data_IF_999403299333
#
_entry.id   IF_999403299333
#
_cell.length_a   1.000
_cell.length_b   1.000
_cell.length_c   1.000
_cell.angle_alpha   90.00
_cell.angle_beta   90.00
_cell.angle_gamma   90.00
#
_symmetry.space_group_name_H-M   'P 1'
#
loop_
_entity.id
_entity.type
_entity.pdbx_description
1 polymer ?
#
# COMPACT_ATOMS: atom_id res chain seq x y z
N UNK A 1 -33.78 -18.65 -15.31
CA UNK A 1 -32.87 -17.45 -14.91
C UNK A 1 -34.12 -16.57 -14.45
N UNK A 2 -33.71 -15.88 -13.69
CA UNK A 2 -34.15 -14.81 -12.99
C UNK A 2 -33.54 -13.35 -12.95
N UNK A 3 -34.27 -12.40 -13.63
CA UNK A 3 -33.23 -10.99 -13.64
C UNK A 3 -34.49 -10.01 -13.32
N UNK A 4 -33.28 -8.88 -12.69
CA UNK A 4 -33.63 -8.02 -11.81
C UNK A 4 -32.92 -7.03 -12.39
N UNK A 5 -33.61 -5.44 -12.12
CA UNK A 5 -32.88 -4.48 -12.51
C UNK A 5 -32.99 -3.75 -11.45
N UNK A 6 -32.12 -2.55 -10.97
CA UNK A 6 -32.01 -1.49 -9.97
C UNK A 6 -31.49 -0.50 -10.55
N UNK A 7 -32.24 0.95 -10.10
CA UNK A 7 -31.06 2.23 -10.64
C UNK A 7 -30.99 2.81 -9.82
N UNK A 8 -29.22 3.88 -9.60
CA UNK A 8 -28.79 4.43 -8.70
C UNK A 8 -28.37 5.68 -9.52
N UNK A 9 -29.02 6.65 -9.55
CA UNK A 9 -29.11 7.93 -10.33
C UNK A 9 -28.75 7.61 -11.93
N UNK A 10 -27.89 7.60 -12.76
CA UNK A 10 -27.72 6.72 -14.08
C UNK A 10 -26.96 5.56 -14.33
N UNK A 11 -26.64 4.79 -13.11
CA UNK A 11 -26.16 3.85 -13.23
C UNK A 11 -27.06 2.73 -12.89
N UNK A 12 -27.28 1.70 -14.37
CA UNK A 12 -28.46 0.97 -13.96
C UNK A 12 -27.48 -0.54 -13.57
N UNK A 13 -28.41 -1.31 -12.89
CA UNK A 13 -27.80 -2.83 -12.38
C UNK A 13 -28.42 -3.79 -12.69
N UNK A 14 -27.95 -4.86 -13.72
CA UNK A 14 -28.61 -6.45 -14.08
C UNK A 14 -28.42 -7.05 -12.79
N UNK A 15 -29.18 -8.04 -12.09
CA UNK A 15 -28.36 -8.98 -11.25
C UNK A 15 -29.02 -9.79 -12.04
N UNK A 16 -28.51 -11.18 -12.32
CA UNK A 16 -28.30 -12.43 -12.67
C UNK A 16 -28.23 -13.17 -11.56
N UNK A 17 -29.63 -14.38 -11.78
CA UNK A 17 -29.65 -14.91 -11.38
C UNK A 17 -29.58 -16.57 -11.71
N UNK A 18 -28.87 -17.74 -11.33
CA UNK A 18 -29.32 -18.95 -12.33
C UNK A 18 -27.91 -19.53 -13.33
N UNK A 19 -28.24 -19.93 -14.27
CA UNK A 19 -27.68 -20.99 -15.34
C UNK A 19 -27.96 -19.88 -16.50
N UNK A 20 -26.65 -19.22 -17.11
CA UNK A 20 -26.51 -18.75 -18.53
C UNK A 20 -26.41 -20.00 -19.68
N UNK A 21 -27.11 -20.93 -19.80
CA UNK A 21 -26.98 -21.79 -20.26
C UNK A 21 -27.44 -21.51 -22.24
N UNK A 22 -27.08 -22.13 -22.68
CA UNK A 22 -28.29 -21.80 -24.00
C UNK A 22 -29.70 -22.02 -24.21
N UNK A 23 -30.32 -22.44 -23.35
CA UNK A 23 -31.59 -22.31 -23.39
C UNK A 23 -32.09 -21.04 -23.00
N UNK A 24 -31.69 -20.70 -21.75
CA UNK A 24 -31.83 -19.69 -21.19
C UNK A 24 -31.39 -18.22 -21.32
N UNK A 25 -30.24 -18.40 -21.95
CA UNK A 25 -29.44 -17.02 -23.22
C UNK A 25 -30.83 -16.32 -23.75
N UNK A 26 -31.42 -17.37 -24.41
CA UNK A 26 -32.12 -16.26 -25.67
C UNK A 26 -33.61 -15.70 -25.14
N UNK A 27 -34.12 -16.05 -23.88
CA UNK A 27 -34.83 -15.47 -22.58
C UNK A 27 -34.53 -14.26 -22.13
N UNK A 28 -33.14 -14.73 -21.70
CA UNK A 28 -32.55 -14.00 -20.74
C UNK A 28 -32.51 -12.27 -21.03
N UNK A 29 -31.77 -11.98 -22.95
CA UNK A 29 -31.39 -11.71 -23.28
C UNK A 29 -33.02 -10.66 -23.74
N UNK A 30 -33.72 -11.15 -24.18
CA UNK A 30 -35.47 -10.29 -24.25
C UNK A 30 -35.68 -9.80 -23.19
N UNK A 31 -35.30 -10.20 -22.03
CA UNK A 31 -36.18 -10.20 -20.83
C UNK A 31 -34.94 -8.22 -20.16
N UNK A 32 -33.91 -8.85 -20.36
CA UNK A 32 -32.93 -8.06 -20.17
C UNK A 32 -33.47 -6.27 -21.22
N UNK A 33 -33.58 -6.71 -22.53
CA UNK A 33 -34.19 -6.14 -23.46
C UNK A 33 -35.11 -5.03 -22.25
N UNK A 34 -36.12 -5.59 -22.34
CA UNK A 34 -37.13 -5.29 -21.98
C UNK A 34 -37.30 -4.82 -20.65
N UNK A 35 -36.31 -4.77 -19.56
CA UNK A 35 -36.29 -4.45 -18.37
C UNK A 35 -35.70 -3.19 -18.65
N UNK A 36 -34.62 -2.85 -19.14
CA UNK A 36 -33.60 -2.01 -19.61
C UNK A 36 -34.43 -0.61 -20.22
N UNK A 37 -35.32 -0.86 -21.23
CA UNK A 37 -36.30 -0.35 -21.78
C UNK A 37 -37.21 0.63 -20.95
N UNK A 38 -37.05 0.24 -19.89
CA UNK A 38 -37.85 0.99 -18.57
C UNK A 38 -36.94 2.29 -18.56
N UNK A 39 -35.71 2.23 -18.53
CA UNK A 39 -34.56 3.56 -17.85
C UNK A 39 -34.40 4.40 -19.10
N UNK A 40 -34.67 5.37 -18.95
CA UNK A 40 -34.17 6.32 -20.01
C UNK A 40 -32.28 7.13 -19.30
N UNK A 41 -31.69 7.60 -20.35
CA UNK A 41 -30.42 8.02 -20.02
C UNK A 41 -29.37 6.96 -19.18
N UNK A 42 -29.53 5.88 -19.82
CA UNK A 42 -28.36 4.92 -18.80
C UNK A 42 -26.90 5.09 -19.21
N UNK A 43 -26.45 6.02 -18.41
CA UNK A 43 -24.81 6.58 -18.38
C UNK A 43 -24.08 5.35 -18.30
N UNK A 44 -23.66 4.33 -17.11
CA UNK A 44 -23.48 2.96 -16.75
C UNK A 44 -24.02 1.81 -16.68
N UNK A 45 -23.74 0.68 -17.40
CA UNK A 45 -24.40 -0.39 -17.01
C UNK A 45 -23.65 -1.42 -16.09
N UNK A 46 -24.30 -1.69 -15.40
CA UNK A 46 -23.58 -3.32 -14.49
C UNK A 46 -24.56 -4.35 -14.12
N UNK A 47 -23.77 -5.33 -14.28
CA UNK A 47 -24.35 -6.68 -14.37
C UNK A 47 -23.83 -7.40 -13.52
N UNK A 48 -24.38 -7.39 -12.42
CA UNK A 48 -24.14 -8.38 -11.32
C UNK A 48 -24.32 -9.82 -11.46
N UNK A 49 -23.48 -10.63 -11.42
CA UNK A 49 -23.49 -12.39 -11.64
C UNK A 49 -23.36 -13.03 -10.36
N UNK A 50 -23.55 -12.53 -9.28
CA UNK A 50 -23.40 -13.20 -7.43
C UNK A 50 -24.24 -14.29 -8.03
N UNK A 51 -25.35 -14.68 -8.09
CA UNK A 51 -26.00 -15.68 -8.57
C UNK A 51 -26.28 -16.52 -9.31
N UNK A 52 -24.82 -16.30 -10.50
CA UNK A 52 -24.37 -16.82 -11.85
C UNK A 52 -24.02 -18.54 -11.15
N UNK A 53 -23.81 -19.20 -11.97
CA UNK A 53 -23.16 -20.46 -11.79
C UNK A 53 -22.47 -21.07 -12.60
N UNK A 54 -22.92 -20.84 -14.04
CA UNK A 54 -22.68 -21.50 -15.31
C UNK A 54 -23.05 -20.25 -16.56
N UNK A 55 -21.84 -20.29 -17.11
CA UNK A 55 -22.19 -19.34 -18.40
C UNK A 55 -21.77 -20.59 -19.19
N UNK A 56 -22.48 -20.01 -20.74
CA UNK A 56 -22.00 -20.84 -22.03
C UNK A 56 -21.84 -19.98 -23.11
N UNK A 57 -21.21 -20.33 -24.10
CA UNK A 57 -20.92 -18.83 -25.30
C UNK A 57 -22.07 -18.42 -25.65
N UNK A 58 -23.70 -18.55 -25.69
CA UNK A 58 -24.31 -17.98 -25.73
C UNK A 58 -24.56 -16.91 -24.91
N UNK A 59 -24.60 -17.12 -23.41
CA UNK A 59 -24.13 -16.14 -22.15
C UNK A 59 -23.11 -15.12 -22.55
N UNK A 60 -22.01 -15.50 -23.13
CA UNK A 60 -20.69 -14.67 -23.43
C UNK A 60 -21.15 -13.83 -24.63
N UNK A 61 -22.37 -14.24 -25.72
CA UNK A 61 -22.66 -13.50 -26.37
C UNK A 61 -23.60 -12.02 -26.16
N UNK A 62 -24.05 -12.26 -24.82
CA UNK A 62 -24.69 -11.63 -24.54
C UNK A 62 -24.41 -10.38 -23.65
N UNK A 63 -23.52 -11.18 -22.87
CA UNK A 63 -22.29 -9.72 -21.97
C UNK A 63 -21.08 -8.94 -22.92
N UNK A 64 -21.11 -9.81 -24.75
CA UNK A 64 -20.50 -8.50 -25.79
C UNK A 64 -21.37 -8.36 -26.55
N UNK A 65 -22.55 -8.52 -26.26
CA UNK A 65 -23.93 -7.38 -27.28
C UNK A 65 -24.29 -5.97 -25.96
N UNK A 66 -24.08 -6.57 -24.58
CA UNK A 66 -24.01 -5.29 -23.75
C UNK A 66 -22.85 -4.62 -23.35
N UNK A 67 -21.94 -5.08 -23.68
CA UNK A 67 -20.39 -4.40 -23.71
C UNK A 67 -20.46 -3.32 -24.96
N UNK A 68 -20.75 -3.76 -26.23
CA UNK A 68 -21.00 -2.53 -27.44
C UNK A 68 -22.20 -2.07 -27.35
N UNK A 69 -22.79 -2.43 -26.90
CA UNK A 69 -24.21 -1.23 -26.70
C UNK A 69 -24.02 -0.13 -25.94
N UNK A 70 -23.39 -0.31 -24.75
CA UNK A 70 -23.33 0.34 -23.63
C UNK A 70 -21.67 0.96 -22.97
N UNK A 71 -21.40 2.34 -23.75
CA UNK A 71 -19.85 2.31 -23.55
C UNK A 71 -19.15 1.71 -22.25
N UNK A 72 -19.97 2.21 -21.05
CA UNK A 72 -19.73 1.99 -19.47
C UNK A 72 -20.50 1.09 -19.17
N UNK A 73 -19.78 -0.16 -19.23
CA UNK A 73 -20.03 -2.04 -19.22
C UNK A 73 -19.50 -2.38 -18.31
N UNK A 74 -19.57 -2.64 -16.91
CA UNK A 74 -18.87 -3.42 -15.99
C UNK A 74 -19.53 -4.54 -15.28
N UNK A 75 -19.04 -6.08 -14.97
CA UNK A 75 -19.16 -7.35 -14.96
C UNK A 75 -18.94 -7.33 -13.11
N UNK A 76 -19.62 -7.41 -12.35
CA UNK A 76 -18.88 -7.45 -10.99
C UNK A 76 -19.71 -8.85 -10.35
N UNK A 77 -19.44 -9.03 -8.91
CA UNK A 77 -19.27 -10.35 -8.54
C UNK A 77 -19.45 -11.68 -9.20
N UNK A 78 -18.12 -12.04 -10.17
CA UNK A 78 -18.48 -12.99 -10.75
C UNK A 78 -17.80 -14.23 -10.46
N UNK A 79 -18.17 -15.46 -9.97
CA UNK A 79 -17.91 -16.42 -8.98
C UNK A 79 -16.47 -16.96 -9.96
N UNK A 80 -15.92 -17.65 -8.97
CA UNK A 80 -14.40 -18.34 -9.82
C UNK A 80 -14.15 -18.84 -11.41
N UNK A 81 -15.37 -20.02 -10.89
CA UNK A 81 -15.49 -20.87 -12.14
C UNK A 81 -15.78 -20.16 -13.21
N UNK A 82 -16.65 -19.37 -12.99
CA UNK A 82 -17.29 -18.24 -14.07
C UNK A 82 -16.36 -17.97 -14.54
N UNK A 83 -15.43 -16.82 -13.77
CA UNK A 83 -14.66 -15.67 -14.13
C UNK A 83 -13.18 -16.46 -15.30
N UNK A 84 -13.52 -17.78 -14.65
CA UNK A 84 -12.32 -18.51 -15.63
C UNK A 84 -12.46 -18.91 -16.69
N UNK A 85 -13.77 -18.84 -17.19
CA UNK A 85 -14.33 -19.16 -18.25
C UNK A 85 -13.69 -17.62 -19.36
N UNK A 86 -14.50 -16.72 -18.27
CA UNK A 86 -14.48 -15.26 -19.28
C UNK A 86 -12.62 -15.42 -19.29
N UNK A 87 -11.78 -15.42 -19.00
CA UNK A 87 -10.48 -15.27 -18.51
C UNK A 87 -9.87 -16.24 -19.77
N UNK A 88 -10.34 -17.44 -19.75
CA UNK A 88 -9.60 -18.35 -20.93
C UNK A 88 -10.33 -18.00 -22.38
N UNK A 89 -11.68 -17.12 -22.47
CA UNK A 89 -12.14 -16.82 -23.39
C UNK A 89 -11.53 -15.26 -24.31
N UNK A 90 -10.88 -14.87 -23.00
CA UNK A 90 -10.35 -13.26 -23.37
C UNK A 90 -11.17 -12.23 -22.92
N UNK A 91 -12.25 -12.48 -22.71
CA UNK A 91 -13.38 -11.37 -22.14
C UNK A 91 -12.79 -10.58 -20.86
N UNK A 92 -11.96 -10.55 -20.72
CA UNK A 92 -11.73 -9.99 -19.14
C UNK A 92 -10.17 -9.09 -19.94
N UNK A 93 -10.13 -9.16 -20.93
CA UNK A 93 -9.23 -7.98 -21.84
C UNK A 93 -10.32 -6.98 -22.68
N UNK A 94 -11.29 -7.28 -22.82
CA UNK A 94 -12.29 -6.77 -23.32
C UNK A 94 -13.24 -5.66 -22.99
N UNK A 95 -13.20 -6.50 -21.65
CA UNK A 95 -14.48 -5.51 -20.60
C UNK A 95 -13.71 -5.74 -19.11
N UNK A 96 -14.56 -4.62 -18.31
CA UNK A 96 -14.00 -4.99 -17.09
C UNK A 96 -14.96 -5.82 -16.31
N UNK A 97 -14.35 -7.27 -15.87
CA UNK A 97 -14.80 -8.20 -15.15
C UNK A 97 -14.19 -8.32 -13.76
N UNK A 98 -14.50 -7.88 -12.73
CA UNK A 98 -14.89 -8.34 -11.73
C UNK A 98 -15.01 -9.38 -10.75
N UNK A 99 -13.76 -10.32 -10.47
CA UNK A 99 -14.30 -11.56 -9.72
C UNK A 99 -14.82 -11.37 -8.00
N UNK A 100 -15.58 -12.15 -7.87
CA UNK A 100 -16.01 -12.00 -6.76
C UNK A 100 -15.60 -12.64 -5.67
N UNK A 101 -15.13 -11.76 -4.14
CA UNK A 101 -14.25 -12.58 -3.43
C UNK A 101 -14.65 -13.32 -2.71
N UNK A 102 -14.03 -14.28 -2.17
CA UNK A 102 -14.27 -15.69 -1.16
C UNK A 102 -14.88 -14.91 0.30
N UNK A 103 -15.86 -15.47 0.84
CA UNK A 103 -16.46 -14.94 2.12
C UNK A 103 -15.44 -15.83 3.16
N UNK A 104 -14.63 -15.58 4.17
CA UNK A 104 -14.41 -15.73 5.30
C UNK A 104 -14.38 -15.27 6.32
N UNK A 105 -14.39 -16.36 7.41
CA UNK A 105 -14.90 -16.01 8.39
C UNK A 105 -13.68 -16.34 9.69
N UNK A 106 -13.89 -15.07 10.91
CA UNK A 106 -12.71 -15.12 11.90
C UNK A 106 -13.09 -15.25 12.98
N UNK A 107 -14.22 -15.94 12.93
CA UNK A 107 -14.40 -16.47 14.49
C UNK A 107 -13.52 -17.78 14.71
N UNK A 108 -13.11 -17.64 15.85
CA UNK A 108 -12.59 -18.43 16.86
C UNK A 108 -10.89 -17.96 16.30
N UNK A 109 -10.53 -17.34 15.16
CA UNK A 109 -9.23 -17.01 15.12
C UNK A 109 -8.42 -15.83 16.03
N UNK A 110 -7.19 -16.50 16.20
CA UNK A 110 -6.33 -15.70 17.13
C UNK A 110 -5.78 -14.60 16.76
N UNK A 111 -6.03 -13.09 17.58
CA UNK A 111 -5.53 -11.91 17.20
C UNK A 111 -3.84 -11.95 17.45
N UNK A 112 -3.05 -11.71 16.22
CA UNK A 112 -1.68 -11.43 16.48
C UNK A 112 -1.07 -10.36 16.33
N UNK A 113 -1.84 -9.60 16.36
CA UNK A 113 -1.20 -7.94 15.39
C UNK A 113 -2.20 -7.47 15.28
N UNK A 114 -2.14 -5.69 15.31
CA UNK A 114 -3.07 -4.58 15.69
C UNK A 114 -2.16 -3.27 15.25
N UNK A 115 -2.33 -3.01 14.10
CA UNK A 115 -1.71 -1.81 13.25
C UNK A 115 -3.05 -0.65 13.36
N UNK A 116 -2.30 0.82 12.34
CA UNK A 116 -3.39 1.86 12.11
C UNK A 116 -3.92 1.57 10.87
N UNK A 117 -3.81 0.55 10.03
CA UNK A 117 -4.60 0.27 8.81
C UNK A 117 -5.60 -1.48 8.98
N UNK A 118 -5.54 -1.65 9.98
CA UNK A 118 -6.09 -2.92 10.40
C UNK A 118 -5.57 -3.86 12.02
N UNK A 119 -6.27 -5.27 11.46
CA UNK A 119 -6.02 -6.29 12.62
C UNK A 119 -5.07 -7.31 11.77
N UNK A 120 -4.81 -8.15 12.15
CA UNK A 120 -4.05 -8.95 11.78
C UNK A 120 -4.30 -10.42 12.78
N UNK A 121 -4.98 -11.48 12.24
CA UNK A 121 -5.58 -13.00 12.64
C UNK A 121 -4.61 -14.21 11.82
N UNK A 122 -4.07 -14.95 13.04
CA UNK A 122 -3.97 -15.94 12.41
C UNK A 122 -5.35 -16.97 12.26
N UNK A 123 -5.16 -17.84 10.86
CA UNK A 123 -6.13 -18.56 10.39
C UNK A 123 -6.44 -19.91 10.49
N UNK A 124 -4.40 -20.25 10.37
CA UNK A 124 -4.34 -21.89 10.66
C UNK A 124 -3.12 -22.00 11.10
N UNK A 125 -1.94 -22.88 10.53
CA UNK A 125 -0.83 -23.10 10.90
C UNK A 125 0.45 -22.71 9.88
N UNK A 126 -0.17 -22.18 8.92
CA UNK A 126 0.50 -21.40 7.99
C UNK A 126 0.12 -20.12 6.99
N UNK A 127 -1.39 -19.55 7.04
CA UNK A 127 -2.02 -18.89 6.80
C UNK A 127 -2.22 -17.53 7.72
N UNK A 128 -2.15 -16.40 7.62
CA UNK A 128 -2.83 -15.77 8.41
C UNK A 128 -3.66 -14.39 7.65
N UNK A 129 -4.72 -13.83 8.24
CA UNK A 129 -5.46 -12.71 7.39
C UNK A 129 -5.19 -11.09 8.12
N UNK A 130 -4.98 -10.11 7.03
CA UNK A 130 -4.65 -8.71 7.35
C UNK A 130 -6.38 -8.30 7.71
N UNK A 131 -6.88 -7.99 8.47
CA UNK A 131 -8.55 -7.25 8.18
C UNK A 131 -8.35 -5.84 8.15
N UNK A 132 -9.01 -4.85 7.14
CA UNK A 132 -8.89 -4.00 6.81
C UNK A 132 -10.21 -3.20 7.98
N UNK A 133 -9.43 -1.85 8.00
CA UNK A 133 -10.84 -1.03 8.88
C UNK A 133 -11.83 -1.00 8.17
N UNK A 134 -12.78 -1.05 8.61
CA UNK A 134 -14.01 -0.36 7.77
C UNK A 134 -14.59 0.77 7.09
N UNK A 135 -14.96 0.78 5.80
CA UNK A 135 -14.23 2.20 4.85
C UNK A 135 -13.02 1.79 4.50
N UNK A 136 -12.30 1.31 4.12
CA UNK A 136 -11.03 0.72 3.18
C UNK A 136 -11.44 0.21 1.69
N UNK A 137 -11.69 0.74 1.11
CA UNK A 137 -11.88 0.55 -0.47
C UNK A 137 -10.98 -0.95 -1.07
N UNK A 138 -11.88 -1.45 -1.54
CA UNK A 138 -11.19 -2.64 -2.19
C UNK A 138 -9.89 -2.38 -3.38
N UNK A 139 -10.13 -0.88 -3.88
CA UNK A 139 -8.92 -0.44 -5.03
C UNK A 139 -7.43 -0.03 -3.92
N UNK A 140 -7.48 0.02 -2.23
CA UNK A 140 -6.51 -0.05 -1.60
C UNK A 140 -5.90 -1.20 -1.59
N UNK A 141 -6.98 -2.14 -0.92
CA UNK A 141 -6.31 -3.58 -0.93
C UNK A 141 -5.58 -4.58 -2.11
N UNK A 142 -6.13 -4.08 -3.24
CA UNK A 142 -5.52 -4.45 -4.57
C UNK A 142 -4.25 -3.71 -4.59
N UNK A 143 -4.19 -2.84 -4.19
CA UNK A 143 -2.86 -1.93 -4.48
C UNK A 143 -1.81 -2.43 -3.29
N UNK A 144 -2.35 -2.91 -2.05
CA UNK A 144 -1.39 -3.33 -1.26
C UNK A 144 -0.83 -5.02 -2.14
N UNK A 145 -1.28 -5.84 -2.13
CA UNK A 145 -1.60 -7.08 -3.09
C UNK A 145 -0.58 -7.07 -3.76
N UNK A 146 -0.62 -5.93 -4.71
CA UNK A 146 0.09 -5.71 -5.94
C UNK A 146 1.48 -5.75 -5.71
N UNK A 147 1.47 -4.79 -4.89
CA UNK A 147 2.96 -4.36 -4.54
C UNK A 147 3.80 -5.21 -3.59
N UNK A 148 3.09 -5.82 -2.63
CA UNK A 148 3.70 -7.06 -1.76
C UNK A 148 3.76 -8.08 -3.66
N UNK A 149 3.31 -8.41 -3.93
CA UNK A 149 3.75 -9.66 -5.17
C UNK A 149 5.18 -8.97 -5.99
N UNK A 150 4.83 -7.84 -5.96
CA UNK A 150 5.71 -7.06 -7.15
C UNK A 150 7.17 -6.66 -6.48
N UNK A 151 7.35 -6.39 -5.02
CA UNK A 151 8.37 -6.56 -4.51
C UNK A 151 8.94 -8.19 -3.98
N UNK A 152 7.99 -8.83 -3.86
CA UNK A 152 8.59 -10.26 -4.21
C UNK A 152 9.14 -10.61 -4.81
N UNK A 153 8.57 -10.43 -6.50
CA UNK A 153 9.43 -11.03 -7.71
C UNK A 153 10.61 -10.31 -8.02
N UNK A 154 11.07 -9.25 -7.41
CA UNK A 154 12.20 -8.78 -7.35
C UNK A 154 13.23 -9.01 -6.32
N UNK A 155 12.93 -9.96 -5.30
CA UNK A 155 13.50 -10.99 -4.92
C UNK A 155 13.75 -10.50 -3.39
N UNK A 156 12.91 -9.38 -2.92
CA UNK A 156 12.87 -9.00 -1.57
C UNK A 156 11.73 -10.45 -0.80
N UNK A 157 12.84 -10.43 0.67
CA UNK A 157 12.24 -11.60 1.18
C UNK A 157 11.11 -11.01 1.98
N UNK A 158 10.09 -11.03 1.59
CA UNK A 158 8.61 -10.75 2.07
C UNK A 158 8.04 -11.63 2.14
N UNK A 159 6.80 -11.94 2.70
CA UNK A 159 5.42 -12.75 3.19
C UNK A 159 4.93 -12.60 1.82
N UNK A 160 4.36 -13.74 1.74
CA UNK A 160 3.82 -14.34 0.40
C UNK A 160 2.43 -13.87 0.71
N UNK A 161 1.84 -12.93 -0.60
CA UNK A 161 0.33 -12.68 -0.56
C UNK A 161 -0.60 -13.51 -1.14
N UNK A 162 -1.68 -14.40 -1.02
CA UNK A 162 -2.34 -15.00 -1.72
C UNK A 162 -3.67 -14.36 -2.14
N UNK A 163 -4.70 -14.03 -1.23
CA UNK A 163 -6.13 -13.81 -2.19
C UNK A 163 -6.29 -12.46 -1.38
N UNK A 164 -7.79 -11.76 -1.52
CA UNK A 164 -7.94 -11.23 -0.83
C UNK A 164 -9.60 -11.47 -0.73
N UNK A 165 -10.07 -11.06 0.60
CA UNK A 165 -11.52 -12.14 0.59
C UNK A 165 -12.42 -10.82 1.44
N UNK A 166 -13.60 -11.44 1.95
CA UNK A 166 -14.55 -10.40 2.74
C UNK A 166 -14.52 -11.13 4.00
N UNK A 167 -14.55 -10.52 4.85
CA UNK A 167 -14.86 -10.74 6.26
C UNK A 167 -15.72 -9.65 6.46
N UNK A 168 -17.18 -10.37 6.67
CA UNK A 168 -18.49 -9.47 6.77
C UNK A 168 -18.46 -8.59 5.67
N UNK A 169 -18.33 -7.29 6.75
CA UNK A 169 -18.69 -5.85 5.67
C UNK A 169 -16.89 -5.23 4.76
N UNK A 170 -16.27 -6.26 5.43
CA UNK A 170 -14.40 -5.30 5.34
C UNK A 170 -13.89 -6.18 4.34
N UNK A 171 -12.90 -6.12 3.86
CA UNK A 171 -11.95 -6.95 2.94
C UNK A 171 -10.66 -7.12 4.02
N UNK A 172 -10.31 -8.11 3.90
CA UNK A 172 -8.99 -9.19 4.17
C UNK A 172 -7.86 -9.43 3.13
N UNK A 173 -7.11 -9.91 3.28
CA UNK A 173 -5.57 -9.65 2.92
C UNK A 173 -5.27 -11.20 3.18
N UNK A 174 -4.70 -12.26 2.87
CA UNK A 174 -4.62 -13.76 2.75
C UNK A 174 -3.22 -13.59 3.18
N UNK A 175 -2.01 -13.56 3.99
CA UNK A 175 -0.56 -13.85 3.72
C UNK A 175 -0.23 -15.31 4.52
N UNK A 176 0.81 -15.88 4.03
CA UNK A 176 1.96 -17.02 4.70
C UNK A 176 1.68 -16.07 5.95
N UNK A 177 1.72 -17.28 6.95
CA UNK A 177 2.53 -17.13 8.31
C UNK A 177 3.90 -17.07 8.80
N UNK A 178 4.63 -16.19 8.84
CA UNK A 178 6.15 -16.19 9.04
C UNK A 178 6.36 -16.61 10.46
N UNK A 179 6.83 -17.34 10.96
CA UNK A 179 7.40 -18.13 12.02
C UNK A 179 8.55 -17.52 12.64
N UNK A 180 8.29 -16.00 12.48
CA UNK A 180 9.23 -15.12 13.01
C UNK A 180 9.06 -13.87 13.98
N UNK A 181 9.77 -13.55 14.79
CA UNK A 181 9.64 -12.31 15.70
C UNK A 181 9.91 -11.07 14.88
N UNK A 182 9.39 -9.90 15.35
CA UNK A 182 9.68 -8.45 14.81
C UNK A 182 11.32 -7.90 15.04
N UNK A 183 12.09 -7.84 14.62
CA UNK A 183 13.20 -6.55 15.15
C UNK A 183 13.56 -6.17 16.27
N UNK A 184 11.61 -5.37 16.44
CA UNK A 184 11.36 -4.66 18.01
C UNK A 184 11.33 -5.74 18.90
N UNK A 185 10.84 -7.05 18.85
CA UNK A 185 10.37 -7.86 19.89
C UNK A 185 12.06 -8.14 19.79
N UNK A 186 12.54 -8.65 19.55
CA UNK A 186 14.34 -9.28 19.30
C UNK A 186 14.98 -8.36 20.47
N UNK A 187 15.16 -7.18 20.01
CA UNK A 187 15.81 -6.28 20.30
C UNK A 187 15.54 -5.95 21.49
N UNK A 188 14.19 -6.09 22.34
CA UNK A 188 13.27 -6.10 23.49
C UNK A 188 14.22 -7.13 24.67
N UNK A 189 14.12 -8.12 24.05
CA UNK A 189 14.39 -9.42 24.89
C UNK A 189 16.34 -9.46 24.62
N UNK A 190 16.75 -8.90 23.99
CA UNK A 190 18.48 -9.07 23.78
C UNK A 190 19.03 -7.95 23.31
N UNK A 191 18.71 -6.82 24.03
CA UNK A 191 19.57 -5.80 23.79
C UNK A 191 20.94 -5.21 23.68
N UNK A 192 21.52 -6.21 24.03
CA UNK A 192 22.93 -6.11 23.72
C UNK A 192 23.51 -6.66 22.74
N UNK A 193 22.64 -7.54 21.49
CA UNK A 193 22.83 -7.88 20.29
C UNK A 193 22.48 -6.65 19.54
N UNK A 194 22.34 -5.42 19.89
CA UNK A 194 22.02 -4.29 18.72
C UNK A 194 22.76 -4.05 17.73
N UNK A 195 24.51 -4.40 18.08
CA UNK A 195 25.39 -4.14 16.43
C UNK A 195 24.59 -5.35 15.46
N UNK A 196 24.44 -6.89 16.47
CA UNK A 196 23.71 -7.47 14.62
C UNK A 196 22.57 -7.49 14.46
N UNK A 197 21.30 -7.12 15.20
CA UNK A 197 20.03 -6.48 14.63
C UNK A 197 20.57 -5.27 13.69
N UNK A 198 21.46 -4.23 13.97
CA UNK A 198 21.53 -3.08 13.02
C UNK A 198 22.40 -3.35 11.93
N UNK A 199 23.05 -4.22 11.67
CA UNK A 199 23.97 -4.76 10.77
C UNK A 199 22.89 -5.89 9.42
N UNK A 200 21.69 -6.79 10.41
CA UNK A 200 20.58 -7.33 9.79
C UNK A 200 20.17 -6.25 9.07
N UNK A 201 19.34 -4.86 9.89
CA UNK A 201 18.78 -4.33 9.61
C UNK A 201 19.43 -2.92 8.38
N UNK A 202 20.59 -2.80 8.15
CA UNK A 202 21.56 -2.18 7.18
C UNK A 202 21.41 -2.81 6.40
N UNK A 203 21.70 -4.27 6.05
CA UNK A 203 21.74 -4.90 4.79
C UNK A 203 20.50 -5.19 4.42
N UNK A 204 19.44 -5.68 4.97
CA UNK A 204 18.17 -5.48 4.23
C UNK A 204 17.75 -4.44 3.01
N UNK A 205 17.81 -3.04 4.16
CA UNK A 205 18.01 -1.56 3.24
C UNK A 205 19.21 -1.74 2.18
N UNK A 206 20.64 -2.29 2.24
CA UNK A 206 21.11 -1.99 0.77
C UNK A 206 21.01 -2.82 -0.09
N UNK A 207 20.36 -4.44 -0.31
CA UNK A 207 19.68 -5.44 -0.71
C UNK A 207 18.43 -4.52 -1.27
N UNK A 208 17.57 -4.31 -0.84
CA UNK A 208 16.65 -3.40 -1.60
C UNK A 208 17.02 -2.44 -2.12
N UNK A 209 18.00 -1.15 -2.05
CA UNK A 209 18.27 -0.53 -2.66
C UNK A 209 18.90 -0.34 -3.36
N UNK A 210 19.79 -1.77 -3.99
CA UNK A 210 20.85 -2.31 -4.77
C UNK A 210 19.80 -2.97 -6.35
N UNK A 211 18.37 -2.87 -5.84
CA UNK A 211 17.16 -3.37 -6.79
C UNK A 211 16.68 -2.53 -7.80
N UNK A 212 17.13 -2.36 -9.09
CA UNK A 212 16.49 -1.55 -9.85
C UNK A 212 15.38 -1.96 -10.55
N UNK A 213 14.16 -1.12 -9.62
CA UNK A 213 12.77 -1.06 -10.55
C UNK A 213 12.91 -0.74 -11.88
N UNK A 214 12.41 -1.38 -13.09
CA UNK A 214 12.30 -1.42 -14.66
C UNK A 214 11.13 -0.50 -14.76
N UNK A 215 11.57 0.54 -15.85
CA UNK A 215 10.09 1.28 -16.04
C UNK A 215 8.60 0.70 -16.33
N UNK A 216 8.56 -0.36 -16.76
CA UNK A 216 7.84 -0.68 -17.33
C UNK A 216 6.43 -1.22 -15.47
N UNK A 217 7.11 -1.15 -14.39
CA UNK A 217 6.96 -1.28 -13.40
C UNK A 217 5.22 -0.81 -12.60
N UNK A 218 4.29 -1.36 -12.01
CA UNK A 218 3.51 -0.92 -11.69
C UNK A 218 3.35 -0.02 -10.05
N UNK A 219 4.84 -0.58 -9.43
CA UNK A 219 4.98 0.29 -8.19
C UNK A 219 5.66 1.80 -8.72
N UNK A 220 5.14 2.59 -7.54
CA UNK A 220 4.70 4.01 -7.67
C UNK A 220 6.10 5.18 -7.29
N UNK A 221 6.16 6.10 -8.06
CA UNK A 221 7.48 7.06 -7.62
C UNK A 221 7.32 7.28 -6.40
N UNK A 222 8.39 7.20 -5.27
CA UNK A 222 8.07 7.81 -3.69
C UNK A 222 8.41 9.66 -4.12
N UNK A 223 9.17 10.05 -5.43
CA UNK A 223 9.01 10.91 -5.43
C UNK A 223 7.84 12.35 -5.56
N UNK A 224 7.14 11.44 -6.58
CA UNK A 224 5.16 12.00 -6.80
C UNK A 224 4.58 11.60 -5.19
N UNK A 225 4.51 10.48 -5.46
CA UNK A 225 3.63 10.08 -3.74
C UNK A 225 4.22 11.46 -2.88
N UNK A 226 5.74 11.51 -2.16
CA UNK A 226 5.38 12.63 -1.64
C UNK A 226 5.46 13.84 -1.72
N UNK A 227 5.22 14.47 -3.07
CA UNK A 227 4.71 16.28 -3.37
C UNK A 227 3.39 15.58 -3.61
N UNK A 228 2.63 14.76 -4.00
CA UNK A 228 1.08 14.38 -3.63
C UNK A 228 0.80 15.18 -2.35
N UNK A 229 1.78 13.89 -1.48
CA UNK A 229 1.40 14.23 0.31
C UNK A 229 1.89 15.85 1.01
N UNK A 230 2.59 16.62 0.21
CA UNK A 230 3.05 17.84 0.33
C UNK A 230 1.51 18.72 0.03
N UNK A 231 1.53 18.78 -1.26
CA UNK A 231 0.17 19.54 -1.65
C UNK A 231 -1.16 18.83 -1.26
N UNK A 232 -1.47 17.98 -0.58
CA UNK A 232 -2.99 17.57 0.14
C UNK A 232 -2.59 18.06 1.34
N UNK A 233 -1.27 18.61 2.31
CA UNK A 233 -1.55 19.11 3.89
C UNK A 233 -1.62 20.58 3.81
N UNK A 234 -1.08 21.05 2.28
CA UNK A 234 -1.63 22.90 2.02
C UNK A 234 -3.51 23.07 2.75
N UNK A 235 -3.97 22.45 3.21
CA UNK A 235 -4.73 22.42 3.70
C UNK A 235 -4.67 22.93 5.31
N UNK A 236 -3.47 22.45 5.80
CA UNK A 236 -3.48 22.86 7.28
C UNK A 236 -1.82 23.59 7.41
N UNK A 237 -1.77 23.76 6.36
CA UNK A 237 -0.28 24.64 5.98
C UNK A 237 -0.28 26.24 4.88
N UNK A 238 0.32 27.34 5.68
CA UNK A 238 0.71 28.21 4.57
C UNK A 238 1.42 27.62 3.18
N UNK A 239 1.29 28.21 2.37
CA UNK A 239 1.98 28.37 0.97
C UNK A 239 3.09 28.38 0.94
N UNK A 240 4.15 29.51 1.85
CA UNK A 240 5.11 29.78 2.12
C UNK A 240 5.94 27.77 2.97
N UNK A 241 5.23 27.39 3.18
CA UNK A 241 5.52 26.11 4.16
C UNK A 241 5.73 24.86 3.06
N UNK A 242 4.71 25.08 2.23
CA UNK A 242 4.39 24.00 1.25
C UNK A 242 5.14 24.21 0.34
N UNK A 243 5.50 25.09 -0.45
CA UNK A 243 6.48 25.68 -1.03
C UNK A 243 8.12 25.40 -0.72
N UNK A 244 8.23 25.67 0.16
CA UNK A 244 9.68 25.09 1.40
C UNK A 244 9.87 23.50 0.93
N UNK A 245 8.44 22.80 1.19
CA UNK A 245 8.76 21.55 1.18
C UNK A 245 8.79 20.87 -0.04
N UNK A 246 8.21 21.68 -1.11
CA UNK A 246 8.24 20.96 -2.72
C UNK A 246 9.87 21.67 -2.90
N UNK A 247 10.28 22.71 -2.25
CA UNK A 247 11.89 23.07 -2.50
C UNK A 247 12.12 21.94 -2.44
N UNK A 248 12.50 21.63 -1.04
CA UNK A 248 13.48 20.69 -0.35
C UNK A 248 13.16 19.62 -1.54
N UNK A 249 12.17 18.90 -1.37
CA UNK A 249 11.62 17.43 -2.60
C UNK A 249 12.52 17.40 -3.76
N UNK A 250 12.25 18.72 -4.66
CA UNK A 250 13.07 19.10 -6.04
C UNK A 250 14.54 18.88 -6.01
N UNK A 251 15.59 18.69 -5.34
CA UNK A 251 16.71 18.88 -4.98
C UNK A 251 16.93 16.89 -4.64
N UNK A 252 16.23 16.40 -4.25
CA UNK A 252 16.25 14.61 -4.44
C UNK A 252 16.11 13.80 -6.04
N UNK A 253 17.40 13.31 -6.45
CA UNK A 253 17.71 13.28 -7.36
C UNK A 253 17.08 12.19 -8.15
N UNK A 254 16.65 11.52 -9.54
CA UNK A 254 15.70 10.61 -10.04
C UNK A 254 16.55 9.67 -9.44
N UNK A 255 15.63 8.48 -9.47
CA UNK A 255 16.04 6.97 -9.22
C UNK A 255 15.55 6.18 -9.11
N UNK A 256 15.76 5.38 -9.76
CA UNK A 256 14.92 4.03 -9.79
C UNK A 256 15.09 2.31 -9.07
N UNK A 257 15.66 3.08 -7.58
CA UNK A 257 16.09 1.74 -6.80
C UNK A 257 14.62 1.49 -5.56
N UNK A 258 14.52 0.37 -5.46
CA UNK A 258 13.13 -0.58 -4.51
C UNK A 258 13.16 -0.04 -3.40
N UNK A 259 12.04 0.77 -2.38
CA UNK A 259 12.07 1.28 -1.51
C UNK A 259 11.02 0.21 -0.52
N UNK A 260 11.10 0.61 0.54
CA UNK A 260 9.75 0.47 1.84
C UNK A 260 8.95 1.22 1.24
N UNK A 261 9.57 2.58 1.97
CA UNK A 261 9.05 3.77 2.03
C UNK A 261 8.03 3.48 4.24
N UNK A 262 7.95 2.41 4.49
CA UNK A 262 7.79 2.31 5.89
C UNK A 262 8.24 1.22 6.73
N UNK A 263 9.66 1.26 6.44
CA UNK A 263 10.68 0.32 7.10
C UNK A 263 11.13 0.49 8.29
N UNK A 264 10.50 0.12 9.21
CA UNK A 264 10.65 0.40 11.14
C UNK A 264 11.02 -1.33 11.41
N UNK A 265 11.29 -1.02 12.67
CA UNK A 265 11.63 -2.28 13.08
C UNK A 265 10.78 -3.48 13.48
N UNK A 266 9.39 -2.77 13.35
CA UNK A 266 8.28 -3.87 13.81
C UNK A 266 7.52 -4.09 12.41
N UNK A 267 8.16 -3.98 11.01
CA UNK A 267 8.26 -4.20 9.73
C UNK A 267 9.03 -5.11 8.89
N UNK A 268 10.49 -4.91 9.83
CA UNK A 268 11.44 -6.61 9.94
C UNK A 268 11.22 -7.62 11.00
N UNK A 269 11.01 -8.44 10.38
CA UNK A 269 10.87 -10.02 10.84
C UNK A 269 12.03 -10.89 10.90
N UNK A 270 12.61 -11.50 12.04
CA UNK A 270 13.76 -12.10 11.95
C UNK A 270 13.48 -13.89 12.01
N UNK A 271 13.81 -14.22 10.56
CA UNK A 271 13.69 -15.86 10.72
C UNK A 271 14.79 -16.73 10.18
N UNK A 272 15.41 -17.79 11.19
CA UNK A 272 16.78 -18.17 11.18
C UNK A 272 17.80 -17.09 10.48
N UNK A 273 17.89 -16.09 11.19
CA UNK A 273 18.98 -15.68 10.90
C UNK A 273 18.92 -14.40 9.34
N UNK A 274 17.95 -14.45 8.78
CA UNK A 274 17.44 -13.70 8.07
C UNK A 274 16.33 -12.69 8.07
N UNK A 275 16.21 -11.53 7.72
CA UNK A 275 15.25 -10.50 8.11
C UNK A 275 14.09 -10.64 6.83
N UNK A 276 13.30 -10.65 7.01
CA UNK A 276 11.54 -11.15 6.31
C UNK A 276 10.96 -9.42 6.49
N UNK A 277 10.66 -9.20 5.49
CA UNK A 277 10.00 -7.92 5.50
C UNK A 277 8.15 -8.15 5.44
N UNK A 278 8.10 -7.32 6.50
CA UNK A 278 6.55 -6.76 6.03
C UNK A 278 5.82 -5.89 6.15
N UNK A 279 4.10 -6.01 5.43
CA UNK A 279 3.61 -4.05 5.58
C UNK A 279 4.12 -3.92 4.20
N UNK A 280 4.29 -4.50 2.90
CA UNK A 280 4.37 -3.77 1.58
C UNK A 280 3.56 -2.77 1.18
N UNK A 281 2.78 -2.39 1.86
CA UNK A 281 1.61 -1.68 1.12
C UNK A 281 1.96 0.19 0.57
N UNK A 282 3.61 0.67 1.29
CA UNK A 282 4.27 1.58 1.14
C UNK A 282 5.08 2.01 -0.03
N UNK A 283 5.55 0.19 -0.39
CA UNK A 283 6.39 0.02 -1.50
C UNK A 283 6.75 0.85 -2.34
N UNK A 284 7.94 1.32 -3.26
CA UNK A 284 7.61 2.53 -4.28
C UNK A 284 9.13 2.63 -4.72
N UNK A 285 9.39 3.16 -5.62
CA UNK A 285 11.08 3.42 -6.67
C UNK A 285 11.34 4.87 -5.91
N UNK A 286 12.70 5.00 -6.01
CA UNK A 286 13.35 6.06 -6.17
C UNK A 286 14.69 6.51 -5.47
N UNK A 287 14.96 7.34 -5.07
CA UNK A 287 16.41 7.63 -4.10
C UNK A 287 16.76 6.59 -2.84
N UNK A 288 17.16 6.09 -2.66
CA UNK A 288 17.69 5.67 -1.09
C UNK A 288 17.47 6.71 -0.03
N UNK A 289 17.95 7.86 -0.13
CA UNK A 289 17.22 8.82 0.73
C UNK A 289 16.17 9.20 1.34
N UNK A 290 15.17 8.89 0.37
CA UNK A 290 13.71 8.79 0.88
C UNK A 290 13.56 7.60 2.01
N UNK A 291 13.79 6.50 1.83
CA UNK A 291 13.71 5.58 2.33
C UNK A 291 14.51 5.59 4.06
N UNK A 292 15.87 6.18 3.55
CA UNK A 292 16.39 6.64 5.12
C UNK A 292 15.73 7.52 5.79
N UNK A 293 15.05 8.41 5.26
CA UNK A 293 14.45 9.58 5.55
C UNK A 293 13.32 9.23 6.55
N UNK A 294 12.76 8.40 5.79
CA UNK A 294 11.68 7.42 6.01
C UNK A 294 11.70 6.73 7.31
N UNK A 295 12.64 5.85 8.10
CA UNK A 295 13.02 5.62 8.86
C UNK A 295 14.20 6.60 9.61
N UNK A 296 14.13 7.59 9.50
CA UNK A 296 14.79 8.59 10.51
C UNK A 296 13.43 9.54 11.10
N UNK A 297 12.73 9.45 10.40
CA UNK A 297 11.42 10.13 10.97
C UNK A 297 10.53 9.45 11.90
N UNK A 298 10.13 7.88 11.50
CA UNK A 298 9.68 7.07 12.72
C UNK A 298 10.48 6.93 13.83
N UNK A 299 11.59 6.68 13.50
CA UNK A 299 12.91 6.05 14.84
C UNK A 299 13.36 7.17 15.38
N UNK A 300 13.79 8.47 14.98
CA UNK A 300 14.43 9.16 15.63
C UNK A 300 13.55 11.07 15.78
N UNK A 301 12.70 11.06 15.16
CA UNK A 301 11.75 12.31 14.65
C UNK A 301 10.31 12.54 15.69
N UNK A 302 9.99 11.08 15.17
CA UNK A 302 8.53 10.70 15.96
C UNK A 302 8.41 11.20 17.40
N UNK A 303 7.10 11.94 17.76
CA UNK A 303 7.15 12.91 18.78
C UNK A 303 5.91 12.07 19.99
N UNK A 304 5.16 10.94 18.96
CA UNK A 304 4.16 10.53 19.70
C UNK A 304 4.25 9.08 20.91
N UNK A 305 3.34 8.62 21.23
CA UNK A 305 3.84 7.10 21.80
C UNK A 305 4.32 6.37 21.11
N UNK A 306 6.00 6.60 21.41
CA UNK A 306 6.92 5.88 21.02
C UNK A 306 6.84 4.26 20.64
N UNK A 307 6.66 3.73 21.98
CA UNK A 307 6.95 2.73 22.17
C UNK A 307 5.79 1.64 21.98
N UNK A 308 4.27 2.73 22.08
CA UNK A 308 3.34 1.57 20.99
C UNK A 308 3.74 1.56 19.86
N UNK A 309 4.02 2.79 19.03
CA UNK A 309 4.16 2.70 17.28
C UNK A 309 5.62 1.76 17.30
N UNK A 310 6.50 1.99 17.69
CA UNK A 310 8.12 1.49 16.96
C UNK A 310 8.46 0.20 18.05
N UNK A 311 7.42 -0.41 19.19
CA UNK A 311 7.31 -1.29 19.98
C UNK A 311 9.06 -1.83 20.89
N UNK A 312 9.58 -0.37 20.85
CA UNK A 312 10.82 -0.66 21.55
C UNK A 312 10.75 1.00 22.09
N UNK A 313 11.99 0.63 23.20
CA UNK A 313 11.98 2.29 24.39
C UNK A 313 12.64 3.19 23.41
N UNK A 314 12.33 5.02 23.42
CA UNK A 314 13.27 5.43 22.23
C UNK A 314 14.47 5.66 22.20
N UNK A 315 15.36 5.77 22.81
CA UNK A 315 16.58 5.88 23.11
C UNK A 315 17.47 4.29 22.47
N UNK A 316 16.80 3.39 22.42
CA UNK A 316 16.98 2.02 22.32
C UNK A 316 16.87 2.08 20.62
N UNK A 317 15.78 2.54 20.28
CA UNK A 317 15.09 2.79 18.67
C UNK A 317 16.12 3.94 17.88
N UNK A 318 16.89 4.47 18.48
CA UNK A 318 18.08 5.52 18.54
C UNK A 318 18.90 5.05 17.84
N UNK A 319 19.32 4.42 18.64
CA UNK A 319 20.48 4.06 19.19
C UNK A 319 20.49 2.82 18.16
N UNK A 320 19.29 2.15 17.47
CA UNK A 320 19.37 0.56 16.47
C UNK A 320 19.85 1.40 15.28
N UNK A 321 18.88 2.59 14.97
CA UNK A 321 19.09 3.74 14.01
C UNK A 321 20.18 4.39 13.42
N UNK A 322 20.80 4.74 14.25
CA UNK A 322 22.33 5.02 14.26
C UNK A 322 23.42 4.03 13.84
N UNK A 323 23.55 2.75 14.42
CA UNK A 323 24.08 1.93 14.69
C UNK A 323 24.10 0.99 12.71
N UNK A 324 22.23 1.49 12.29
CA UNK A 324 22.21 0.66 11.59
C UNK A 324 22.67 1.60 10.39
N UNK A 325 22.96 3.09 10.14
CA UNK A 325 23.58 3.83 9.35
C UNK A 325 24.95 3.67 9.07
N UNK A 326 25.59 3.17 9.80
CA UNK A 326 26.92 3.08 10.80
C UNK A 326 27.09 2.06 9.34
N UNK A 327 26.57 0.92 9.67
CA UNK A 327 26.55 -0.27 8.71
C UNK A 327 26.48 -0.15 7.38
N UNK A 328 24.84 0.44 7.02
CA UNK A 328 24.55 0.86 5.59
C UNK A 328 25.50 1.27 4.81
N UNK A 329 26.59 2.62 5.52
CA UNK A 329 27.68 3.48 4.74
C UNK A 329 28.97 3.18 5.45
N UNK A 330 28.96 1.30 5.63
CA UNK A 330 30.65 0.76 6.16
C UNK A 330 31.45 0.84 4.83
N UNK A 331 32.27 1.28 4.95
CA UNK A 331 33.31 1.48 3.73
C UNK A 331 33.34 2.84 3.28
N UNK A 332 32.68 3.58 3.88
CA UNK A 332 32.31 5.48 3.31
C UNK A 332 33.47 6.32 4.24
N UNK A 333 34.10 7.22 3.68
CA UNK A 333 34.89 8.00 4.89
C UNK A 333 33.81 8.62 5.93
N UNK A 334 34.60 8.81 7.35
CA UNK A 334 33.65 9.36 8.45
C UNK A 334 33.43 11.06 7.68
N UNK A 335 34.12 11.77 7.24
CA UNK A 335 32.93 13.46 7.42
C UNK A 335 32.13 12.89 5.89
N UNK A 336 32.62 12.31 5.04
CA UNK A 336 31.18 11.97 4.31
C UNK A 336 29.76 11.28 4.53
N UNK A 337 30.46 10.04 5.26
CA UNK A 337 29.29 9.68 5.89
C UNK A 337 28.39 11.04 7.37
N UNK A 338 29.16 11.71 7.48
CA UNK A 338 28.47 12.31 8.74
C UNK A 338 27.35 13.59 7.52
N UNK A 339 28.00 13.47 6.02
CA UNK A 339 27.28 15.11 5.60
C UNK A 339 25.89 14.26 4.92
N UNK A 340 26.03 12.67 4.35
CA UNK A 340 24.94 11.94 3.96
C UNK A 340 23.85 12.02 5.42
N UNK A 341 24.77 11.78 5.97
CA UNK A 341 23.20 11.78 7.95
C UNK A 341 22.86 13.53 7.62
N UNK A 342 23.29 14.07 7.43
CA UNK A 342 22.75 15.19 7.52
C UNK A 342 22.00 15.70 5.96
N UNK A 343 21.74 15.00 5.20
CA UNK A 343 21.27 14.68 3.55
C UNK A 343 20.05 14.24 4.55
N UNK A 344 20.08 12.78 4.91
CA UNK A 344 18.88 12.18 5.07
C UNK A 344 17.91 12.95 6.69
N UNK A 345 18.47 13.82 7.52
CA UNK A 345 17.66 14.29 8.55
C UNK A 345 17.14 15.70 7.90
N UNK A 346 17.69 16.28 6.73
CA UNK A 346 17.03 17.55 5.88
C UNK A 346 16.01 17.20 5.04
N UNK A 347 16.09 15.67 4.18
CA UNK A 347 14.90 14.92 3.94
C UNK A 347 14.11 14.54 4.68
N UNK A 348 14.12 14.02 5.82
CA UNK A 348 13.50 13.65 6.59
C UNK A 348 12.09 14.68 7.08
N UNK A 349 12.19 16.17 7.04
CA UNK A 349 11.40 16.99 7.80
C UNK A 349 10.48 17.01 6.47
N UNK A 350 10.09 16.21 5.16
CA UNK A 350 9.26 16.26 4.49
C UNK A 350 8.15 15.12 4.94
N UNK A 351 8.61 13.76 5.77
CA UNK A 351 8.09 13.06 6.33
C UNK A 351 7.44 13.01 7.25
N UNK A 352 7.96 13.96 8.35
CA UNK A 352 8.13 14.58 9.56
C UNK A 352 6.28 14.87 9.20
N UNK A 353 6.13 15.80 8.25
CA UNK A 353 4.66 16.51 8.01
C UNK A 353 4.09 16.37 7.26
N UNK A 354 3.91 15.56 6.17
CA UNK A 354 3.50 15.10 5.17
C UNK A 354 2.73 13.54 5.56
N UNK A 355 2.72 12.51 6.59
CA UNK A 355 1.75 12.39 7.17
C UNK A 355 0.19 12.46 7.23
N UNK A 356 0.57 13.73 7.66
CA UNK A 356 -0.86 14.73 7.79
C UNK A 356 -1.74 14.61 6.58
N UNK A 357 -1.54 13.94 5.56
CA UNK A 357 -2.35 13.61 4.37
C UNK A 357 -3.19 12.19 4.45
N UNK A 358 -2.75 11.60 5.49
CA UNK A 358 -3.78 10.20 5.54
C UNK A 358 -4.78 10.27 6.22
N UNK A 359 -5.22 11.57 6.03
CA UNK A 359 -6.64 12.29 6.67
C UNK A 359 -6.99 13.40 6.79
N UNK A 360 -8.19 13.46 6.16
CA UNK A 360 -9.00 14.67 5.48
C UNK A 360 -9.38 15.87 6.81
N UNK A 361 -9.07 15.21 7.87
CA UNK A 361 -9.19 16.17 9.54
C UNK A 361 -8.40 15.26 10.72
N UNK A 362 -7.98 16.42 10.98
CA UNK A 362 -7.11 16.21 12.49
C UNK A 362 -8.11 17.12 13.46
N UNK A 363 -7.54 16.85 15.21
CA UNK A 363 -8.06 17.31 16.32
C UNK A 363 -7.45 18.87 15.51
N UNK A 364 -7.96 20.18 15.93
CA UNK A 364 -7.15 21.36 16.22
C UNK A 364 -5.69 21.21 17.04
N UNK A 365 -5.82 21.09 18.01
CA UNK A 365 -4.69 20.90 19.01
C UNK A 365 -3.34 20.51 18.32
N UNK A 366 -3.74 18.80 17.48
CA UNK A 366 -2.21 18.45 16.85
C UNK A 366 -1.97 19.22 15.80
N UNK A 367 -3.36 19.63 15.07
CA UNK A 367 -2.76 20.67 13.61
C UNK A 367 -1.58 21.71 14.22
N UNK A 368 -1.92 22.62 14.95
CA UNK A 368 -1.30 23.61 15.85
C UNK A 368 0.18 23.11 16.42
N UNK A 369 0.39 22.25 17.24
CA UNK A 369 1.49 21.48 17.50
C UNK A 369 2.19 20.98 16.13
N UNK A 370 1.75 20.50 15.52
CA UNK A 370 2.12 20.37 13.92
C UNK A 370 3.12 21.38 13.54
N UNK A 371 2.05 22.89 13.56
CA UNK A 371 2.84 23.87 12.94
C UNK A 371 3.90 24.62 13.61
N UNK A 372 3.15 25.07 14.94
CA UNK A 372 4.66 24.99 15.90
C UNK A 372 6.02 24.48 15.99
N UNK A 373 6.01 22.81 15.36
CA UNK A 373 6.86 22.05 14.83
C UNK A 373 7.65 22.40 13.77
N UNK A 374 6.77 22.55 13.11
CA UNK A 374 7.10 22.89 11.87
C UNK A 374 7.91 24.34 11.71
N UNK A 375 7.37 25.35 12.10
CA UNK A 375 8.05 27.01 12.35
C UNK A 375 9.57 26.60 13.09
N UNK A 376 9.47 25.99 14.09
CA UNK A 376 10.62 25.63 15.02
C UNK A 376 11.35 24.68 14.26
N UNK A 377 11.54 23.62 13.63
CA UNK A 377 12.45 22.58 12.84
C UNK A 377 12.69 22.40 11.56
N UNK A 378 11.80 23.41 10.54
CA UNK A 378 12.09 23.74 9.27
C UNK A 378 12.02 25.05 8.68
N UNK A 379 11.36 26.28 9.23
CA UNK A 379 11.43 27.38 9.31
C UNK A 379 12.71 28.05 9.14
N UNK A 380 12.67 27.74 10.49
CA UNK A 380 13.50 28.42 11.54
C UNK A 380 15.30 28.16 10.67
N UNK A 381 15.30 26.99 10.42
CA UNK A 381 16.65 26.08 9.45
C UNK A 381 16.40 26.41 8.21
N UNK A 382 15.60 26.67 7.50
CA UNK A 382 15.56 26.98 5.84
C UNK A 382 16.60 27.29 5.09
N UNK A 383 17.47 28.29 5.10
CA UNK A 383 18.97 28.09 4.47
C UNK A 383 19.96 27.15 4.72
N UNK A 384 19.47 26.76 6.16
CA UNK A 384 20.57 25.41 6.40
C UNK A 384 20.08 24.13 5.75
N UNK A 385 18.90 23.81 5.54
CA UNK A 385 17.94 22.79 5.08
C UNK A 385 18.85 22.69 3.90
N UNK A 386 18.33 23.84 3.31
CA UNK A 386 18.43 23.99 1.83
C UNK A 386 19.76 23.67 1.25
N UNK A 387 20.93 24.47 1.92
CA UNK A 387 22.35 24.58 1.49
C UNK A 387 22.32 22.26 1.26
N UNK A 388 22.12 21.97 2.49
CA UNK A 388 22.38 20.70 2.50
C UNK A 388 21.61 19.51 1.57
N UNK A 389 20.35 20.21 1.12
CA UNK A 389 19.99 19.48 0.30
C UNK A 389 20.37 19.70 -0.95
N UNK A 390 20.78 20.67 -1.69
CA UNK A 390 21.25 21.29 -3.00
C UNK A 390 22.84 20.01 -3.31
N UNK A 391 22.93 19.59 -1.79
CA UNK A 391 24.30 18.59 -2.28
C UNK A 391 23.83 16.78 -2.47
N UNK A 392 22.78 16.99 -2.46
CA UNK A 392 21.77 15.65 -2.98
C UNK A 392 22.38 15.32 -4.07
N UNK A 393 22.76 16.24 -5.24
CA UNK A 393 23.05 15.35 -6.41
C UNK A 393 24.59 15.22 -6.62
N UNK A 394 25.06 14.69 -5.53
CA UNK A 394 26.66 14.42 -5.18
C UNK A 394 26.82 12.88 -4.74
N UNK A 395 25.52 12.44 -4.34
CA UNK A 395 25.30 11.55 -3.74
C UNK A 395 24.66 10.29 -5.13
N UNK A 396 25.17 9.56 -5.23
CA UNK A 396 25.68 8.66 -6.57
C UNK A 396 25.04 7.17 -5.69
N UNK A 397 24.50 6.48 -6.49
CA UNK A 397 23.55 4.98 -5.99
C UNK A 397 23.73 3.65 -7.17
#
# INVERSE_FOLDING_TARGET
MNIQTTQQNRTVTIILNGKLDTFSSNQAMVEIDNQLAAYSQIKSLVCDMSGVDYISSSGLRIMLKLAKQYKDFTIIEVKPDVYEVFNMTGFTKMMPIKKALRQLSIDGCTEIGRGGVGIVYRIDDETIIKVFREGTTLDTVQTEIMMSKEAFVFGMPTAISFDIVRVGTQYGLVYELLRAETLSECLSREPERIDEFAQLYADVFRQMHNIEVPATTCIPSALERQEQAIRHIGRYFDTASIDLLLEIASYIPPCNRLLHCDLQAKNAMLQNGEVMLIDMGEVAYGHPVIDLAYAHSSMVSFTGDYEKVIGIPRDLGKDLYQRMLSYYFKGMGVAETAHRIKQIEAVACIRNFSWLSLSDSFPEALVRECQENFAKRVTSRKDYLLDICRTLSDWTV
#
